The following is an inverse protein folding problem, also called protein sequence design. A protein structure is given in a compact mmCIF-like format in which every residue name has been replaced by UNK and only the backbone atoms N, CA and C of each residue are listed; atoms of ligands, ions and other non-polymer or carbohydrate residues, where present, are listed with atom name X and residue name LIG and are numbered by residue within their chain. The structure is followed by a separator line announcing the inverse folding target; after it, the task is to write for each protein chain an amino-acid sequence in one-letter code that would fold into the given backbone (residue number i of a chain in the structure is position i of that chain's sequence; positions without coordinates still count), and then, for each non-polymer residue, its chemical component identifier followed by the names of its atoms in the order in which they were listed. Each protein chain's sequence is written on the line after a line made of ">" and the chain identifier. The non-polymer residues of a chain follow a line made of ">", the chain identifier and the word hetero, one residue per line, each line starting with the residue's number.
data_IF_188403534202
#
_entry.id   IF_188403534202
#
_cell.length_a   1.000
_cell.length_b   1.000
_cell.length_c   1.000
_cell.angle_alpha   90.00
_cell.angle_beta   90.00
_cell.angle_gamma   90.00
#
_symmetry.space_group_name_H-M   'P 1'
#
loop_
_entity.id
_entity.type
_entity.pdbx_description
1 polymer ?
#
# COMPACT_ATOMS: atom_id res chain seq x y z
N UNK A 1 25.36 -52.83 -4.35
CA UNK A 1 26.53 -51.67 -4.95
C UNK A 1 25.97 -50.59 -4.53
N UNK A 2 26.63 -50.33 -3.08
CA UNK A 2 26.59 -49.34 -2.55
C UNK A 2 27.23 -47.98 -3.29
N UNK A 3 27.32 -46.63 -3.99
CA UNK A 3 28.35 -45.75 -4.49
C UNK A 3 28.82 -45.58 -2.89
N UNK A 4 30.02 -45.00 -2.89
CA UNK A 4 30.88 -44.55 -2.52
C UNK A 4 30.29 -43.18 -1.62
N UNK A 5 30.42 -43.06 -0.26
CA UNK A 5 29.47 -41.79 0.63
C UNK A 5 29.64 -40.49 -0.30
N UNK A 6 31.02 -40.40 -0.04
CA UNK A 6 31.64 -39.08 -1.53
C UNK A 6 30.83 -38.67 -2.83
N UNK A 7 30.10 -39.68 -3.40
CA UNK A 7 29.76 -39.39 -4.45
C UNK A 7 27.79 -39.26 -4.08
N UNK A 8 27.60 -40.20 -2.77
CA UNK A 8 26.22 -39.40 -2.79
C UNK A 8 25.80 -38.25 -1.71
N UNK A 9 26.87 -37.99 -0.97
CA UNK A 9 26.96 -36.47 -0.58
C UNK A 9 27.55 -35.63 -1.42
N UNK A 10 27.88 -35.42 -2.66
CA UNK A 10 28.14 -34.60 -3.78
C UNK A 10 26.56 -34.56 -4.66
N UNK A 11 26.00 -35.62 -5.02
CA UNK A 11 25.05 -35.61 -5.31
C UNK A 11 23.68 -34.90 -4.91
N UNK A 12 23.88 -35.15 -3.33
CA UNK A 12 22.53 -34.62 -2.53
C UNK A 12 22.38 -33.17 -2.51
N UNK A 13 23.82 -32.46 -2.30
CA UNK A 13 24.43 -31.35 -2.21
C UNK A 13 23.88 -30.66 -3.62
N UNK A 14 24.49 -30.82 -4.69
CA UNK A 14 24.00 -30.87 -6.57
C UNK A 14 22.51 -30.67 -6.81
N UNK A 15 21.48 -31.63 -6.41
CA UNK A 15 20.20 -31.61 -6.25
C UNK A 15 19.57 -30.59 -5.26
N UNK A 16 19.84 -30.47 -4.42
CA UNK A 16 19.23 -29.55 -2.83
C UNK A 16 19.65 -27.77 -4.06
N UNK A 17 21.10 -27.76 -4.65
CA UNK A 17 21.26 -26.29 -5.60
C UNK A 17 20.69 -26.36 -6.48
N UNK A 18 20.59 -27.02 -6.93
CA UNK A 18 19.45 -27.08 -8.62
C UNK A 18 18.12 -26.32 -8.06
N UNK A 19 17.40 -27.40 -7.08
CA UNK A 19 16.08 -27.03 -6.85
C UNK A 19 15.75 -25.94 -6.27
N UNK A 20 16.96 -25.14 -4.89
CA UNK A 20 17.14 -23.80 -5.25
C UNK A 20 16.95 -22.98 -5.71
N UNK A 21 18.03 -22.92 -6.90
CA UNK A 21 17.54 -22.58 -7.95
C UNK A 21 16.64 -22.46 -8.76
N UNK A 22 15.95 -23.37 -9.22
CA UNK A 22 14.61 -23.37 -9.77
C UNK A 22 13.60 -22.51 -9.05
N UNK A 23 13.69 -22.77 -7.94
CA UNK A 23 12.56 -21.99 -7.18
C UNK A 23 12.95 -20.63 -6.96
N UNK A 24 13.76 -20.23 -6.98
CA UNK A 24 14.21 -18.50 -7.38
C UNK A 24 13.65 -18.21 -8.47
N UNK A 25 14.11 -19.46 -9.38
CA UNK A 25 14.18 -18.52 -11.14
C UNK A 25 12.18 -18.53 -11.46
N UNK A 26 11.67 -19.46 -10.47
CA UNK A 26 9.95 -19.30 -10.72
C UNK A 26 9.66 -17.86 -9.93
N UNK A 27 10.00 -17.28 -8.84
CA UNK A 27 10.00 -16.52 -8.05
C UNK A 27 10.40 -15.12 -9.10
N UNK A 28 11.98 -15.17 -10.16
CA UNK A 28 12.09 -14.06 -10.52
C UNK A 28 11.54 -13.96 -11.81
N UNK A 29 10.64 -14.79 -12.24
CA UNK A 29 9.82 -14.73 -13.33
C UNK A 29 8.38 -14.15 -13.24
N UNK A 30 7.75 -14.64 -11.60
CA UNK A 30 6.53 -13.55 -11.30
C UNK A 30 6.97 -11.91 -10.63
N UNK A 31 7.85 -12.23 -10.06
CA UNK A 31 8.33 -10.53 -9.96
C UNK A 31 8.63 -9.95 -11.21
N UNK A 32 9.38 -10.64 -12.23
CA UNK A 32 9.15 -9.52 -13.23
C UNK A 32 7.56 -9.66 -14.06
N UNK A 33 6.98 -10.12 -13.99
CA UNK A 33 5.64 -9.83 -14.59
C UNK A 33 4.95 -8.72 -13.82
N UNK A 34 5.03 -9.01 -12.10
CA UNK A 34 4.10 -8.10 -11.68
C UNK A 34 4.86 -6.39 -11.57
N UNK A 35 6.20 -6.30 -12.01
CA UNK A 35 7.05 -5.11 -12.44
C UNK A 35 6.41 -4.54 -13.42
N UNK A 36 6.75 -5.77 -14.65
CA UNK A 36 5.62 -5.28 -16.20
C UNK A 36 4.39 -4.22 -16.11
N UNK A 37 3.93 -5.18 -14.78
CA UNK A 37 2.29 -4.80 -14.93
C UNK A 37 2.24 -2.95 -13.85
N UNK A 38 3.09 -2.73 -13.57
CA UNK A 38 3.43 -1.83 -12.42
C UNK A 38 4.12 -0.90 -13.47
N UNK A 39 4.81 -1.00 -14.66
CA UNK A 39 5.33 -0.29 -15.36
C UNK A 39 5.35 1.20 -15.53
N UNK A 40 3.72 1.05 -15.69
CA UNK A 40 2.93 1.97 -16.40
C UNK A 40 2.44 2.94 -15.42
N UNK A 41 2.22 2.64 -14.23
CA UNK A 41 1.80 3.68 -12.93
C UNK A 41 2.93 4.78 -12.65
N UNK A 42 4.28 4.34 -12.87
CA UNK A 42 4.79 5.91 -12.63
C UNK A 42 4.49 6.91 -14.09
N UNK A 43 4.21 6.48 -15.30
CA UNK A 43 4.35 7.09 -16.90
C UNK A 43 2.64 7.83 -16.66
N UNK A 44 1.62 6.77 -16.10
CA UNK A 44 0.38 7.43 -15.52
C UNK A 44 0.20 8.93 -14.48
N UNK A 45 0.90 8.37 -13.75
CA UNK A 45 1.30 9.55 -12.33
C UNK A 45 1.81 10.76 -13.12
N UNK A 46 2.82 10.73 -13.74
CA UNK A 46 3.68 11.72 -14.74
C UNK A 46 2.57 12.53 -15.17
N UNK A 47 1.72 11.82 -16.20
CA UNK A 47 1.35 12.53 -17.05
C UNK A 47 -0.06 13.06 -16.25
N UNK A 48 -1.07 12.48 -15.33
CA UNK A 48 -2.46 12.71 -14.64
C UNK A 48 -2.35 13.00 -13.22
N UNK A 49 -1.06 13.38 -12.79
CA UNK A 49 -1.10 12.82 -11.32
C UNK A 49 -1.74 12.55 -10.36
N UNK A 50 -2.46 11.30 -11.27
CA UNK A 50 -2.92 10.67 -10.52
C UNK A 50 -2.71 8.59 -11.20
N UNK A 51 -2.74 7.76 -10.48
CA UNK A 51 -1.91 6.65 -10.36
C UNK A 51 -2.86 6.21 -11.46
N UNK A 52 -3.84 6.07 -12.20
CA UNK A 52 -4.43 5.61 -13.63
C UNK A 52 -5.08 4.56 -13.34
N UNK A 53 -5.34 4.02 -12.19
CA UNK A 53 -6.30 2.41 -11.44
C UNK A 53 -6.84 3.17 -10.28
N UNK A 54 -7.91 2.55 -10.00
CA UNK A 54 -9.44 2.50 -9.14
C UNK A 54 -8.35 2.26 -7.52
N UNK A 55 -8.85 3.00 -6.52
CA UNK A 55 -8.53 2.46 -5.15
C UNK A 55 -8.11 0.75 -4.19
N UNK A 56 -9.08 0.44 -5.16
CA UNK A 56 -9.50 -1.14 -5.09
C UNK A 56 -8.48 -1.71 -5.24
N UNK A 57 -8.22 -1.42 -6.91
CA UNK A 57 -7.09 -1.97 -7.77
C UNK A 57 -5.85 -2.28 -7.50
N UNK A 58 -5.23 -1.21 -6.73
CA UNK A 58 -3.95 -0.37 -6.12
C UNK A 58 -4.02 -1.28 -5.22
N UNK A 59 -4.88 -1.33 -4.17
CA UNK A 59 -4.73 -2.42 -3.06
C UNK A 59 -4.60 -3.47 -3.00
N UNK A 60 -5.12 -4.16 -4.16
CA UNK A 60 -4.93 -5.49 -4.62
C UNK A 60 -3.57 -6.10 -4.83
N UNK A 61 -2.82 -4.64 -6.02
CA UNK A 61 -1.61 -4.55 -6.36
C UNK A 61 -0.16 -4.33 -5.46
N UNK A 62 -0.88 -3.91 -4.00
CA UNK A 62 -0.28 -3.75 -2.83
C UNK A 62 -0.08 -4.76 -2.30
N UNK A 63 -1.41 -5.90 -1.80
CA UNK A 63 -1.20 -7.07 -1.35
C UNK A 63 -0.47 -8.36 -2.29
N UNK A 64 -0.60 -8.06 -3.91
CA UNK A 64 0.45 -9.05 -4.36
C UNK A 64 2.25 -8.91 -3.84
N UNK A 65 2.13 -7.42 -3.86
CA UNK A 65 3.82 -6.86 -3.21
C UNK A 65 3.78 -7.89 -1.99
N UNK A 66 3.14 -7.77 -0.77
CA UNK A 66 3.04 -8.12 0.49
C UNK A 66 2.93 -9.52 0.63
N UNK A 67 2.57 -10.36 -0.60
CA UNK A 67 2.56 -11.80 -0.52
C UNK A 67 4.63 -12.33 -1.07
N UNK A 68 4.81 -11.28 -2.10
CA UNK A 68 5.88 -11.72 -2.54
C UNK A 68 7.18 -11.24 -1.39
N UNK A 69 6.86 -10.16 -0.99
CA UNK A 69 7.99 -9.96 0.60
C UNK A 69 7.58 -11.32 1.40
N UNK A 70 6.55 -11.90 2.03
CA UNK A 70 6.16 -13.02 2.61
C UNK A 70 6.96 -14.36 2.08
N UNK A 71 6.97 -14.64 0.86
CA UNK A 71 7.25 -15.65 0.33
C UNK A 71 8.87 -15.46 0.25
N UNK A 72 9.77 -14.51 0.04
CA UNK A 72 10.86 -14.50 -0.15
C UNK A 72 11.17 -14.59 1.77
N UNK A 73 10.49 -13.48 2.77
CA UNK A 73 10.97 -13.57 4.08
C UNK A 73 11.33 -14.74 4.63
N UNK A 74 10.18 -16.07 4.53
CA UNK A 74 10.24 -17.65 4.34
C UNK A 74 11.23 -18.04 3.88
N UNK A 75 11.47 -17.63 2.53
CA UNK A 75 12.34 -18.61 1.53
C UNK A 75 14.12 -18.21 1.83
N UNK A 76 14.27 -17.23 2.76
CA UNK A 76 15.54 -15.88 3.30
C UNK A 76 16.38 -16.96 3.47
N UNK A 77 16.32 -18.15 4.76
CA UNK A 77 17.43 -19.43 4.80
C UNK A 77 17.26 -20.48 4.03
N UNK A 78 16.50 -20.47 2.40
CA UNK A 78 17.31 -21.33 1.60
C UNK A 78 17.79 -20.87 0.80
N UNK A 79 17.93 -19.31 0.21
CA UNK A 79 18.40 -18.91 -0.58
C UNK A 79 20.14 -18.47 -0.14
N UNK A 80 20.29 -17.76 0.86
CA UNK A 80 21.26 -16.26 1.44
C UNK A 80 22.39 -17.53 2.03
N UNK A 81 22.28 -18.21 3.06
CA UNK A 81 23.25 -18.80 3.80
C UNK A 81 23.10 -20.29 3.37
N UNK A 82 24.36 -21.01 3.51
CA UNK A 82 24.84 -22.09 3.38
C UNK A 82 24.38 -23.02 4.74
N UNK A 83 23.40 -23.65 4.55
CA UNK A 83 22.56 -24.57 5.63
C UNK A 83 23.61 -25.04 6.48
N UNK A 84 22.85 -24.86 8.12
CA UNK A 84 24.11 -25.38 8.97
C UNK A 84 24.55 -26.90 9.43
N UNK A 85 23.93 -27.60 8.39
CA UNK A 85 24.20 -28.81 8.66
C UNK A 85 25.06 -28.90 7.55
N UNK A 86 26.00 -28.19 6.67
CA UNK A 86 27.33 -28.15 6.28
C UNK A 86 28.33 -28.12 6.62
N UNK A 87 28.28 -27.25 7.89
CA UNK A 87 28.88 -26.85 9.15
C UNK A 87 29.73 -27.84 9.69
N UNK A 88 29.18 -28.88 9.78
CA UNK A 88 29.62 -29.82 10.14
C UNK A 88 30.84 -31.07 9.48
N UNK A 89 30.73 -30.70 7.83
CA UNK A 89 31.31 -31.31 7.15
C UNK A 89 32.09 -30.58 5.87
N UNK A 90 33.23 -30.22 5.84
CA UNK A 90 33.82 -29.37 5.21
C UNK A 90 34.40 -29.94 3.85
N UNK A 91 33.98 -31.01 3.39
CA UNK A 91 34.07 -31.74 1.66
C UNK A 91 32.32 -31.09 1.50
N UNK A 92 31.63 -31.53 2.20
CA UNK A 92 29.94 -31.08 1.67
C UNK A 92 30.23 -29.66 1.63
N UNK A 93 30.65 -28.52 2.12
CA UNK A 93 30.37 -27.30 2.06
C UNK A 93 30.90 -26.90 1.31
N UNK A 94 32.31 -27.43 0.31
CA UNK A 94 33.24 -27.32 -0.66
C UNK A 94 32.48 -27.59 -2.15
N UNK A 95 31.18 -28.44 -2.08
CA UNK A 95 30.51 -28.85 -3.56
C UNK A 95 29.71 -28.05 -3.16
N UNK A 96 29.13 -27.41 -2.63
CA UNK A 96 28.15 -26.94 -2.15
C UNK A 96 28.12 -25.30 -2.60
N UNK A 97 29.56 -24.74 -2.05
CA UNK A 97 29.77 -23.36 -2.59
C UNK A 97 30.70 -23.28 -4.09
N UNK A 98 31.13 -24.16 -4.32
CA UNK A 98 31.59 -24.34 -5.97
C UNK A 98 30.52 -24.35 -6.76
N UNK A 99 29.00 -24.88 -6.31
CA UNK A 99 28.15 -25.24 -7.38
C UNK A 99 27.07 -23.57 -6.90
N UNK A 100 27.41 -23.25 -5.89
CA UNK A 100 26.69 -21.70 -5.57
C UNK A 100 26.89 -21.02 -6.19
N UNK A 101 28.64 -20.81 -6.54
CA UNK A 101 29.40 -19.72 -7.32
C UNK A 101 28.90 -19.59 -8.50
N UNK A 102 28.92 -21.48 -9.57
CA UNK A 102 28.55 -21.77 -10.44
C UNK A 102 27.34 -21.03 -11.24
N UNK A 103 26.23 -21.25 -10.64
CA UNK A 103 25.20 -20.72 -10.45
C UNK A 103 24.63 -19.20 -10.07
N UNK A 104 25.62 -18.40 -9.53
CA UNK A 104 25.75 -17.10 -9.26
C UNK A 104 24.65 -16.88 -8.46
N UNK A 105 24.21 -17.79 -7.74
CA UNK A 105 23.06 -17.60 -6.68
C UNK A 105 23.29 -16.33 -5.71
N UNK A 106 24.30 -15.86 -5.01
CA UNK A 106 24.17 -14.74 -4.70
C UNK A 106 24.13 -13.79 -5.39
N UNK A 107 24.84 -13.14 -6.00
CA UNK A 107 24.56 -12.11 -6.80
C UNK A 107 22.67 -11.95 -7.58
N UNK A 108 22.32 -13.42 -8.27
CA UNK A 108 21.07 -13.09 -8.18
C UNK A 108 19.99 -13.02 -7.07
N UNK A 109 20.15 -13.42 -5.97
CA UNK A 109 19.55 -13.28 -4.84
C UNK A 109 19.54 -11.78 -4.48
N UNK A 110 20.87 -11.03 -4.52
CA UNK A 110 20.96 -9.45 -4.63
C UNK A 110 20.38 -8.63 -5.24
N UNK A 111 20.19 -9.32 -6.49
CA UNK A 111 19.29 -8.54 -7.62
C UNK A 111 17.87 -8.56 -7.01
N UNK A 112 17.28 -9.59 -7.13
CA UNK A 112 15.65 -9.73 -6.71
C UNK A 112 15.60 -8.87 -5.26
N UNK A 113 16.42 -8.94 -4.17
CA UNK A 113 16.27 -8.36 -3.17
C UNK A 113 16.59 -6.64 -3.38
N UNK A 114 17.16 -6.25 -4.22
CA UNK A 114 17.42 -4.82 -4.60
C UNK A 114 15.55 -4.71 -5.55
N UNK A 115 15.60 -4.98 -6.31
CA UNK A 115 14.56 -5.05 -7.01
C UNK A 115 13.02 -4.73 -6.29
N UNK A 116 12.71 -6.10 -5.29
CA UNK A 116 11.89 -5.82 -4.21
C UNK A 116 11.54 -4.19 -3.53
N UNK A 117 12.90 -3.93 -2.77
CA UNK A 117 13.12 -2.98 -1.94
C UNK A 117 12.87 -1.73 -2.65
N UNK A 118 12.91 -1.80 -4.14
CA UNK A 118 12.50 -0.72 -5.33
C UNK A 118 10.60 -0.74 -5.31
N UNK A 119 10.26 -1.63 -5.21
CA UNK A 119 8.76 -1.91 -5.59
C UNK A 119 8.04 -1.98 -3.99
N UNK A 120 8.72 -2.08 -2.63
CA UNK A 120 8.37 -1.96 -1.71
C UNK A 120 8.14 -0.10 -0.85
N UNK A 121 9.25 0.74 -1.61
CA UNK A 121 9.56 2.29 -1.75
C UNK A 121 8.22 2.75 -2.45
N UNK A 122 8.17 2.05 -3.70
CA UNK A 122 6.99 2.28 -4.39
C UNK A 122 5.90 2.30 -3.99
N UNK A 123 5.74 0.73 -3.45
CA UNK A 123 4.20 0.75 -2.43
C UNK A 123 4.00 1.76 -1.59
N UNK A 124 5.21 2.23 -0.41
CA UNK A 124 5.04 3.41 0.17
C UNK A 124 4.70 4.92 -0.56
N UNK A 125 5.35 5.07 -1.54
CA UNK A 125 4.50 6.17 -1.86
C UNK A 125 3.41 6.31 -2.65
N UNK A 126 2.75 5.11 -2.84
CA UNK A 126 1.39 4.93 -3.31
C UNK A 126 0.07 4.38 -2.48
N UNK A 127 0.43 4.45 -1.04
CA UNK A 127 -0.35 4.16 0.21
C UNK A 127 -0.47 5.69 0.23
N UNK A 128 0.65 6.66 0.25
CA UNK A 128 0.81 8.40 1.08
C UNK A 128 -0.49 8.68 0.06
N UNK A 129 -0.66 8.31 -1.41
CA UNK A 129 -1.61 8.96 -2.77
C UNK A 129 -3.01 8.38 -2.03
N UNK A 130 -3.28 7.47 -1.57
CA UNK A 130 -4.30 6.65 -1.02
C UNK A 130 -4.99 7.61 0.09
N UNK A 131 -4.36 7.33 1.09
CA UNK A 131 -4.59 7.91 2.40
C UNK A 131 -4.77 9.48 2.40
N UNK A 132 -3.63 10.36 1.34
CA UNK A 132 -4.56 11.53 1.42
C UNK A 132 -5.92 11.92 0.59
N UNK A 133 -6.02 10.75 -0.51
CA UNK A 133 -7.51 10.53 -1.06
C UNK A 133 -8.64 10.44 -0.15
N UNK A 134 -8.13 9.76 1.12
CA UNK A 134 -9.00 9.12 1.93
C UNK A 134 -9.57 10.62 2.78
N UNK A 135 -8.69 11.23 3.35
CA UNK A 135 -8.83 12.36 4.17
C UNK A 135 -9.88 13.39 3.05
N UNK A 136 -9.95 13.36 2.10
CA UNK A 136 -10.89 14.27 1.57
C UNK A 136 -12.37 14.06 1.34
N UNK A 137 -12.52 12.13 1.21
CA UNK A 137 -13.46 12.31 1.43
C UNK A 137 -14.19 11.88 2.97
N UNK A 138 -13.55 12.06 3.69
CA UNK A 138 -14.21 12.24 5.19
C UNK A 138 -14.35 13.97 5.54
N UNK A 139 -13.70 14.81 4.83
CA UNK A 139 -14.01 16.14 5.17
C UNK A 139 -15.43 16.48 4.27
N UNK A 140 -15.77 15.87 2.65
CA UNK A 140 -16.68 16.30 2.64
C UNK A 140 -18.28 15.66 3.54
N UNK A 141 -17.81 14.22 4.02
CA UNK A 141 -18.80 13.91 4.61
C UNK A 141 -19.09 14.79 6.32
N UNK A 142 -17.91 15.55 6.30
CA UNK A 142 -18.25 16.51 7.83
C UNK A 142 -19.27 17.96 7.29
N UNK A 143 -18.42 18.02 6.01
CA UNK A 143 -19.13 19.42 5.72
C UNK A 143 -20.77 19.19 5.17
N UNK A 144 -21.32 18.02 4.69
CA UNK A 144 -22.60 17.14 4.30
C UNK A 144 -23.35 17.35 5.31
N UNK A 145 -22.80 17.02 6.65
CA UNK A 145 -23.40 16.60 8.17
C UNK A 145 -24.01 18.12 8.78
N UNK A 146 -22.85 18.80 8.62
CA UNK A 146 -22.81 20.55 9.41
C UNK A 146 -24.22 20.87 8.02
N UNK A 147 -24.13 20.98 6.69
CA UNK A 147 -25.24 21.49 5.82
C UNK A 147 -26.80 21.20 6.22
N UNK A 148 -26.84 19.69 6.20
CA UNK A 148 -28.11 19.21 6.78
C UNK A 148 -28.43 19.87 8.35
N UNK A 149 -27.64 20.12 9.34
CA UNK A 149 -28.02 20.53 10.38
C UNK A 149 -28.38 22.18 10.48
N UNK A 150 -27.66 22.75 9.44
CA UNK A 150 -27.72 24.22 8.99
C UNK A 150 -29.06 24.39 8.51
N UNK A 151 -29.70 23.50 7.57
CA UNK A 151 -30.76 23.52 6.94
C UNK A 151 -32.30 23.63 8.09
N UNK A 152 -31.58 21.80 8.20
CA UNK A 152 -32.81 21.98 9.64
C UNK A 152 -32.91 23.03 10.56
N UNK A 153 -31.97 23.81 11.28
CA UNK A 153 -32.21 25.05 11.73
C UNK A 153 -32.87 26.14 10.80
N UNK A 154 -32.82 26.47 10.12
CA UNK A 154 -32.87 27.20 9.28
C UNK A 154 -35.04 26.70 9.02
N UNK A 155 -35.39 25.49 8.91
CA UNK A 155 -36.67 25.22 8.97
C UNK A 155 -36.93 25.29 9.79
N UNK A 156 -36.69 25.38 10.84
CA UNK A 156 -37.44 25.68 12.15
C UNK A 156 -37.63 26.76 12.82
N UNK A 157 -36.37 27.52 12.76
CA UNK A 157 -36.08 28.89 13.25
C UNK A 157 -36.88 29.89 12.32
N UNK A 158 -36.11 29.52 10.88
CA UNK A 158 -36.23 30.91 9.84
C UNK A 158 -37.76 31.55 9.76
N UNK A 159 -38.65 30.56 9.90
CA UNK A 159 -39.70 31.58 9.86
C UNK A 159 -40.27 32.17 10.88
N UNK A 160 -40.18 31.62 12.12
CA UNK A 160 -40.25 33.08 13.25
C UNK A 160 -39.16 34.28 13.63
N UNK A 161 -37.88 33.91 12.75
CA UNK A 161 -37.06 34.76 12.67
C UNK A 161 -37.46 35.83 11.34
N UNK A 162 -37.87 35.94 10.49
CA UNK A 162 -38.33 36.23 9.23
C UNK A 162 -39.63 37.23 10.06
N UNK A 163 -40.81 36.52 10.59
CA UNK A 163 -41.46 37.27 10.82
C UNK A 163 -41.30 38.27 12.03
N UNK A 164 -40.12 38.37 12.75
CA UNK A 164 -39.71 39.22 14.00
C UNK A 164 -39.05 40.35 12.76
N UNK A 165 -37.81 39.62 12.06
CA UNK A 165 -37.41 40.83 11.32
C UNK A 165 -38.34 41.89 10.65
N UNK A 166 -39.43 41.22 9.39
CA UNK A 166 -40.35 41.86 9.19
C UNK A 166 -41.41 42.47 10.15
N UNK A 167 -41.72 41.86 11.45
CA UNK A 167 -42.89 42.67 12.11
C UNK A 167 -42.13 43.93 12.77
N UNK A 168 -40.95 43.73 12.76
CA UNK A 168 -40.26 45.04 13.50
C UNK A 168 -40.39 46.17 13.18
N UNK A 169 -40.66 46.72 11.84
CA UNK A 169 -40.90 47.85 10.89
C UNK A 169 -41.97 48.81 11.08
N UNK A 170 -43.36 48.35 11.85
CA UNK A 170 -44.16 48.88 11.46
C UNK A 170 -44.51 49.23 13.28
N UNK A 171 -44.05 49.59 14.41
CA UNK A 171 -44.33 50.22 15.80
C UNK A 171 -43.97 51.30 15.70
N UNK A 172 -43.32 52.05 14.68
CA UNK A 172 -43.49 53.61 14.90
C UNK A 172 -43.65 54.59 14.63
N UNK A 173 -45.40 54.86 14.86
CA UNK A 173 -45.53 56.58 14.64
C UNK A 173 -46.70 56.20 14.50
N UNK A 174 -47.21 56.45 15.68
CA UNK A 174 -48.68 57.19 16.21
C UNK A 174 -48.89 57.56 17.80
N UNK A 175 -49.41 58.21 18.72
CA UNK A 175 -49.42 59.44 18.40
C UNK A 175 -49.62 60.50 19.66
N UNK A 176 -49.00 61.61 19.62
CA UNK A 176 -48.61 62.89 20.75
C UNK A 176 -49.88 63.28 20.33
N UNK A 177 -50.84 63.27 20.99
CA UNK A 177 -52.04 63.93 21.32
C UNK A 177 -53.48 63.29 22.15
N UNK A 178 -53.67 63.48 23.33
CA UNK A 178 -54.71 63.02 24.18
C UNK A 178 -54.80 63.12 25.98
N UNK A 179 -53.64 63.81 26.11
CA UNK A 179 -53.76 63.78 27.70
C UNK A 179 -53.44 65.16 27.83
N UNK A 180 -54.28 65.94 28.61
CA UNK A 180 -54.31 67.72 28.59
C UNK A 180 -55.21 69.00 27.80
N UNK A 181 -56.31 67.90 27.75
CA UNK A 181 -57.57 69.10 27.76
C UNK A 181 -58.86 68.46 29.40
N UNK A 182 -57.86 68.34 30.64
CA UNK A 182 -58.73 68.85 31.32
C UNK A 182 -58.01 69.54 32.31
N UNK A 183 -58.41 70.40 33.04
CA UNK A 183 -57.81 71.48 33.97
C UNK A 183 -57.07 71.84 34.50
#
# INVERSE_FOLDING_TARGET
>A
MALPENTLLARYAYSQALSRSTALSALEVSLDEYLTSMAQLPHSLMTTGKPGMGRKQLIKKLGELMKFRQGLNLNRENFSDVPDFYWTEPELERHFDSMSNALDVKERTRSVNEKITYAAEAQSVLRQLLTESSTHSMELVIIALIAVEVVIALIREGPELWAKLVGTSEEKHTNPEKELVVT
#
